data_IF_141946103087
#
_entry.id   IF_141946103087
#
_cell.length_a   1.000
_cell.length_b   1.000
_cell.length_c   1.000
_cell.angle_alpha   90.00
_cell.angle_beta   90.00
_cell.angle_gamma   90.00
#
_symmetry.space_group_name_H-M   'P 1'
#
loop_
_entity.id
_entity.type
_entity.pdbx_description
1 polymer ?
#
# COMPACT_ATOMS: atom_id res chain seq x y z
N UNK A 1 -11.12 17.69 -27.45
CA UNK A 1 -11.09 17.87 -25.71
C UNK A 1 -10.37 18.86 -24.93
N UNK A 2 -10.93 19.51 -24.35
CA UNK A 2 -9.70 20.19 -24.01
C UNK A 2 -9.50 20.01 -22.24
N UNK A 3 -8.51 20.43 -21.82
CA UNK A 3 -8.20 19.62 -20.42
C UNK A 3 -7.19 20.73 -19.59
N UNK A 4 -7.63 21.33 -18.58
CA UNK A 4 -6.88 22.49 -17.66
C UNK A 4 -5.75 22.23 -17.27
N UNK A 5 -5.29 20.64 -16.89
CA UNK A 5 -4.32 19.78 -16.65
C UNK A 5 -3.89 18.50 -16.87
N UNK A 6 -2.51 18.13 -17.43
CA UNK A 6 -2.17 17.15 -17.89
C UNK A 6 -1.15 16.62 -16.13
N UNK A 7 -1.68 15.07 -15.75
CA UNK A 7 -0.60 14.10 -15.18
C UNK A 7 -0.23 13.05 -15.53
N UNK A 8 1.38 12.91 -15.59
CA UNK A 8 1.70 11.45 -15.44
C UNK A 8 2.50 10.89 -14.48
N UNK A 9 2.08 9.68 -14.68
CA UNK A 9 2.19 8.86 -13.24
C UNK A 9 1.05 9.13 -12.23
N UNK A 10 0.38 8.02 -12.25
CA UNK A 10 -0.80 7.56 -10.79
C UNK A 10 -0.33 7.30 -9.90
N UNK A 11 0.97 7.32 -9.29
CA UNK A 11 1.21 7.33 -8.00
C UNK A 11 0.55 8.10 -6.90
N UNK A 12 0.98 8.21 -5.47
CA UNK A 12 0.41 8.71 -4.67
C UNK A 12 0.34 10.25 -5.05
N UNK A 13 1.51 11.02 -5.45
CA UNK A 13 1.55 12.12 -6.07
C UNK A 13 0.17 12.64 -7.05
N UNK A 14 0.35 12.07 -8.00
CA UNK A 14 -0.53 12.33 -9.26
C UNK A 14 -1.94 11.62 -9.43
N UNK A 15 -2.45 11.18 -8.52
CA UNK A 15 -3.44 10.59 -8.30
C UNK A 15 -4.06 11.26 -6.98
N UNK A 16 -3.75 11.94 -6.36
CA UNK A 16 -4.28 13.04 -5.35
C UNK A 16 -4.20 14.30 -6.24
N UNK A 17 -3.34 14.57 -6.91
CA UNK A 17 -3.03 15.89 -7.87
C UNK A 17 -4.44 15.91 -8.60
N UNK A 18 -4.96 15.14 -9.25
CA UNK A 18 -5.86 14.82 -10.46
C UNK A 18 -6.86 14.89 -9.53
N UNK A 19 -7.08 14.32 -8.14
CA UNK A 19 -8.40 14.06 -6.97
C UNK A 19 -8.39 15.54 -6.69
N UNK A 20 -7.56 16.19 -6.31
CA UNK A 20 -7.58 17.96 -5.75
C UNK A 20 -7.82 18.54 -6.86
N UNK A 21 -7.49 18.45 -8.34
CA UNK A 21 -7.55 19.50 -9.52
C UNK A 21 -9.31 19.26 -10.08
N UNK A 22 -9.59 18.05 -10.55
CA UNK A 22 -11.25 17.53 -10.08
C UNK A 22 -11.92 18.26 -9.28
N UNK A 23 -11.56 18.21 -7.55
CA UNK A 23 -11.90 19.17 -6.61
C UNK A 23 -12.58 20.68 -6.77
N UNK A 24 -11.70 21.11 -7.29
CA UNK A 24 -11.70 22.25 -7.71
C UNK A 24 -12.01 23.04 -9.27
N UNK A 25 -12.93 21.70 -9.79
CA UNK A 25 -13.69 22.36 -11.26
C UNK A 25 -12.55 22.08 -12.48
N UNK A 26 -11.66 21.48 -11.94
CA UNK A 26 -10.58 21.99 -13.24
C UNK A 26 -10.79 20.62 -13.90
N UNK A 27 -10.80 19.98 -15.11
CA UNK A 27 -10.89 19.40 -16.33
C UNK A 27 -9.09 18.68 -16.10
N UNK A 28 -8.88 17.54 -15.53
CA UNK A 28 -7.99 16.30 -15.30
C UNK A 28 -7.88 15.50 -16.14
N UNK A 29 -6.49 16.10 -16.86
CA UNK A 29 -6.56 14.10 -17.90
C UNK A 29 -5.76 13.34 -16.45
N UNK A 30 -5.22 11.90 -16.40
CA UNK A 30 -3.73 11.23 -16.05
C UNK A 30 -3.29 10.38 -16.95
N UNK A 31 -2.69 9.90 -17.08
CA UNK A 31 -1.58 8.86 -17.67
C UNK A 31 -0.89 8.13 -16.58
N UNK A 32 -1.58 6.37 -16.34
CA UNK A 32 -0.94 5.89 -16.09
C UNK A 32 -0.19 4.62 -16.40
N UNK A 33 0.91 3.79 -16.76
CA UNK A 33 1.26 3.16 -17.55
C UNK A 33 0.89 2.17 -17.29
N UNK A 34 1.31 1.29 -15.83
CA UNK A 34 0.92 0.37 -15.58
C UNK A 34 0.24 0.30 -14.24
N UNK A 35 -0.38 0.23 -12.85
CA UNK A 35 -0.88 0.15 -12.16
C UNK A 35 -1.68 1.42 -10.99
N UNK A 36 -2.54 1.90 -11.23
CA UNK A 36 -2.78 2.97 -9.81
C UNK A 36 -2.28 2.93 -8.51
N UNK A 37 -2.05 4.20 -7.93
CA UNK A 37 -1.56 3.76 -6.60
C UNK A 37 0.09 4.02 -6.76
N UNK A 38 0.30 3.52 -8.09
CA UNK A 38 2.52 3.22 -7.98
C UNK A 38 3.38 2.61 -6.79
N UNK A 39 4.09 2.79 -6.83
CA UNK A 39 5.23 2.08 -6.24
C UNK A 39 4.36 1.72 -4.42
N UNK A 40 4.46 2.62 -3.81
CA UNK A 40 3.59 2.86 -2.56
C UNK A 40 2.67 2.22 -2.21
N UNK A 41 1.61 1.57 -3.20
CA UNK A 41 0.82 0.91 -2.70
C UNK A 41 0.79 -0.90 -3.44
N UNK A 42 1.43 -0.77 -4.60
CA UNK A 42 1.38 -1.96 -5.37
C UNK A 42 2.75 -2.66 -4.75
N UNK A 43 4.37 -2.26 -4.82
CA UNK A 43 5.45 -2.75 -4.54
C UNK A 43 6.40 -2.48 -3.62
N UNK A 44 5.80 -1.33 -2.59
CA UNK A 44 6.47 -0.65 -1.48
C UNK A 44 5.87 -0.61 -0.54
N UNK A 45 5.10 0.58 0.32
CA UNK A 45 4.84 0.56 1.35
C UNK A 45 4.09 -0.22 2.00
N UNK A 46 2.87 -0.05 1.00
CA UNK A 46 1.71 -1.17 1.48
C UNK A 46 2.28 -2.85 1.64
N UNK A 47 2.90 -3.24 0.59
CA UNK A 47 2.96 -4.79 0.41
C UNK A 47 3.88 -4.47 1.85
N UNK A 48 4.94 -4.18 2.02
CA UNK A 48 5.72 -4.19 3.46
C UNK A 48 5.29 -4.35 4.22
N UNK A 49 4.23 -3.42 4.56
CA UNK A 49 3.64 -3.26 5.43
C UNK A 49 2.94 -3.92 6.30
N UNK A 50 2.32 -5.33 5.47
CA UNK A 50 1.43 -6.07 5.74
C UNK A 50 2.43 -7.23 5.77
N UNK A 51 3.51 -7.40 5.11
CA UNK A 51 4.55 -8.96 5.37
C UNK A 51 5.05 -8.69 6.68
N UNK A 52 5.33 -7.14 7.31
CA UNK A 52 5.87 -6.83 8.72
C UNK A 52 4.89 -7.14 9.57
N UNK A 53 3.95 -6.65 9.35
CA UNK A 53 2.36 -7.28 10.01
C UNK A 53 2.46 -8.61 10.73
N UNK A 54 2.62 -9.41 9.41
CA UNK A 54 2.79 -10.76 9.87
C UNK A 54 4.11 -11.55 10.57
N UNK A 55 5.34 -10.93 9.92
CA UNK A 55 5.96 -11.38 10.97
C UNK A 55 6.32 -10.67 12.26
N UNK A 56 5.44 -9.48 13.01
CA UNK A 56 5.02 -9.25 13.95
C UNK A 56 4.55 -10.26 14.82
N UNK A 57 3.36 -10.96 14.16
CA UNK A 57 2.53 -11.66 14.68
C UNK A 57 3.38 -13.03 14.90
N UNK A 58 3.85 -13.78 14.08
CA UNK A 58 4.92 -14.42 14.37
C UNK A 58 6.20 -14.59 15.80
N UNK A 59 6.99 -13.07 15.65
CA UNK A 59 7.30 -13.08 16.80
C UNK A 59 6.80 -12.88 18.20
N UNK A 60 5.48 -12.13 17.93
CA UNK A 60 4.72 -12.57 19.29
C UNK A 60 4.28 -13.47 19.96
N UNK A 61 4.39 -14.80 19.02
CA UNK A 61 3.94 -16.04 19.19
C UNK A 61 5.05 -16.64 19.49
N UNK A 62 6.21 -16.71 19.29
CA UNK A 62 7.34 -17.24 19.67
C UNK A 62 7.93 -16.59 20.57
N UNK A 63 7.62 -15.60 21.02
CA UNK A 63 7.76 -14.88 22.48
C UNK A 63 6.83 -14.59 23.59
N UNK A 64 5.88 -15.59 23.36
CA UNK A 64 3.90 -15.52 24.30
C UNK A 64 4.66 -16.58 25.83
N UNK A 65 5.29 -17.13 25.89
CA UNK A 65 5.93 -17.73 27.36
C UNK A 65 6.31 -17.43 27.97
N UNK A 66 6.88 -15.98 27.98
CA UNK A 66 7.05 -14.76 28.74
C UNK A 66 5.98 -14.15 29.77
N UNK A 67 4.82 -14.90 29.02
CA UNK A 67 3.26 -13.93 29.46
C UNK A 67 2.75 -14.82 29.92
N UNK A 68 3.10 -16.05 30.04
CA UNK A 68 2.87 -17.91 30.26
C UNK A 68 1.53 -18.62 29.52
N UNK A 69 1.48 -17.87 28.05
CA UNK A 69 1.13 -18.48 26.98
C UNK A 69 1.72 -19.90 26.55
N UNK A 70 1.33 -21.16 26.32
CA UNK A 70 2.54 -21.87 25.56
C UNK A 70 1.58 -21.96 24.11
N UNK A 71 2.90 -21.94 22.91
CA UNK A 71 2.39 -22.18 21.45
C UNK A 71 3.68 -22.79 21.18
N UNK A 72 2.94 -23.86 20.43
CA UNK A 72 4.10 -24.62 19.75
C UNK A 72 4.40 -24.82 18.41
N UNK A 73 5.54 -24.54 17.83
CA UNK A 73 6.16 -24.49 16.49
C UNK A 73 5.27 -23.50 15.65
N UNK A 74 5.14 -22.40 15.39
CA UNK A 74 4.53 -21.49 14.70
C UNK A 74 5.29 -21.48 13.87
N UNK A 75 4.57 -21.75 12.40
CA UNK A 75 4.70 -21.62 10.98
C UNK A 75 4.44 -20.35 10.76
N UNK A 76 5.15 -19.75 9.53
CA UNK A 76 4.47 -18.66 8.29
C UNK A 76 4.61 -19.57 6.92
N UNK A 77 3.13 -19.11 6.11
CA UNK A 77 3.34 -19.80 4.54
C UNK A 77 2.67 -18.31 4.12
N UNK A 78 3.40 -17.95 3.33
CA UNK A 78 3.43 -16.65 2.28
C UNK A 78 2.43 -17.27 1.06
N UNK A 79 1.61 -18.37 0.93
CA UNK A 79 0.63 -18.55 -0.04
C UNK A 79 -0.78 -18.22 0.43
N UNK A 80 -0.61 -18.24 2.01
CA UNK A 80 -1.71 -18.00 2.74
C UNK A 80 -2.13 -16.08 2.88
#
# INVERSE_FOLDING_TARGET
MNFDIAIIGGGPAGYTAAERAGANGLKAVLFEKKAMGGVCLNEGCIPTKTLLYSAKILDSIKSASKYGVSAESPSFDLSK
#
